data_IF_356471540914
#
_entry.id   IF_356471540914
#
_cell.length_a   1.000
_cell.length_b   1.000
_cell.length_c   1.000
_cell.angle_alpha   90.00
_cell.angle_beta   90.00
_cell.angle_gamma   90.00
#
_symmetry.space_group_name_H-M   'P 1'
#
loop_
_entity.id
_entity.type
_entity.pdbx_description
1 polymer ?
#
# COMPACT_ATOMS: atom_id res chain seq x y z
N UNK A 1 -5.50 2.77 -18.63
CA UNK A 1 -5.74 1.49 -18.12
C UNK A 1 -7.42 2.06 -18.08
N UNK A 2 -8.14 0.89 -18.53
CA UNK A 2 -9.46 1.69 -18.11
C UNK A 2 -10.37 1.47 -17.17
N UNK A 3 -10.76 2.43 -16.44
CA UNK A 3 -11.48 3.07 -15.35
C UNK A 3 -12.89 2.30 -15.30
N UNK A 4 -12.61 0.54 -15.25
CA UNK A 4 -14.18 0.00 -15.09
C UNK A 4 -14.66 0.32 -13.75
N UNK A 5 -15.69 1.47 -13.53
CA UNK A 5 -16.09 1.19 -12.15
C UNK A 5 -16.67 -0.04 -11.40
N UNK A 6 -16.10 0.87 -9.91
CA UNK A 6 -16.06 -0.48 -8.90
C UNK A 6 -17.74 -1.48 -8.80
N UNK A 7 -18.28 -0.49 -9.00
CA UNK A 7 -20.00 -1.54 -9.35
C UNK A 7 -19.73 -2.34 -10.35
N UNK A 8 -19.55 -2.27 -11.39
CA UNK A 8 -19.20 -3.25 -12.67
C UNK A 8 -18.33 -4.53 -12.64
N UNK A 9 -17.42 -4.82 -11.59
CA UNK A 9 -16.72 -5.96 -10.99
C UNK A 9 -17.64 -6.80 -10.37
N UNK A 10 -17.49 -7.99 -10.98
CA UNK A 10 -17.87 -9.15 -9.81
C UNK A 10 -17.50 -9.25 -8.53
N UNK A 11 -17.92 -9.79 -7.36
CA UNK A 11 -18.00 -10.20 -6.26
C UNK A 11 -16.79 -10.46 -6.45
N UNK A 12 -16.20 -11.67 -6.87
CA UNK A 12 -14.81 -12.62 -6.82
C UNK A 12 -13.45 -11.36 -7.27
N UNK A 13 -13.49 -10.67 -8.14
CA UNK A 13 -13.18 -9.97 -9.01
C UNK A 13 -12.35 -8.59 -7.26
N UNK A 14 -13.93 -7.82 -6.93
CA UNK A 14 -13.69 -7.24 -6.06
C UNK A 14 -12.40 -7.61 -4.84
N UNK A 15 -12.83 -8.63 -4.22
CA UNK A 15 -12.48 -9.45 -3.28
C UNK A 15 -11.07 -9.85 -3.80
N UNK A 16 -10.33 -10.39 -4.63
CA UNK A 16 -9.18 -10.17 -5.36
C UNK A 16 -7.97 -9.03 -4.79
N UNK A 17 -9.04 -8.63 -5.71
CA UNK A 17 -8.18 -6.97 -5.91
C UNK A 17 -8.10 -6.23 -4.69
N UNK A 18 -8.65 -6.54 -3.46
CA UNK A 18 -8.74 -5.88 -2.69
C UNK A 18 -7.53 -6.50 -1.58
N UNK A 19 -7.57 -8.24 -1.78
CA UNK A 19 -6.53 -8.79 -0.95
C UNK A 19 -5.34 -8.40 -1.60
N UNK A 20 -5.00 -8.42 -2.92
CA UNK A 20 -3.80 -7.96 -3.75
C UNK A 20 -3.58 -6.53 -2.96
N UNK A 21 -4.19 -5.55 -3.02
CA UNK A 21 -4.04 -4.10 -2.36
C UNK A 21 -3.36 -4.39 -0.86
N UNK A 22 -4.06 -5.11 -0.01
CA UNK A 22 -3.78 -5.35 0.93
C UNK A 22 -2.31 -6.38 1.20
N UNK A 23 -2.14 -7.00 0.53
CA UNK A 23 -0.62 -7.81 -0.08
C UNK A 23 0.10 -7.48 -0.23
N UNK A 24 0.60 -6.07 -1.01
CA UNK A 24 0.88 -5.19 -1.13
C UNK A 24 1.58 -4.26 0.06
N UNK A 25 0.69 -3.38 0.44
CA UNK A 25 0.56 -2.80 1.32
C UNK A 25 1.36 -3.43 2.60
N UNK A 26 1.34 -4.61 3.00
CA UNK A 26 1.85 -5.44 3.81
C UNK A 26 3.60 -5.40 3.51
N UNK A 27 3.82 -5.77 2.25
CA UNK A 27 5.00 -6.10 1.60
C UNK A 27 5.96 -5.00 1.70
N UNK A 28 5.28 -3.66 1.50
CA UNK A 28 5.66 -2.65 1.26
C UNK A 28 6.30 -1.78 3.10
N UNK A 29 5.69 -2.44 3.23
CA UNK A 29 5.76 -2.20 4.70
C UNK A 29 7.01 -2.61 5.42
N UNK A 30 7.02 -4.05 5.55
CA UNK A 30 7.99 -4.97 6.09
C UNK A 30 9.54 -4.18 5.53
N UNK A 31 9.00 -4.19 4.40
CA UNK A 31 10.53 -3.71 2.96
C UNK A 31 10.62 -2.17 3.76
N UNK A 32 9.68 -0.80 4.26
CA UNK A 32 10.00 0.08 4.28
C UNK A 32 11.02 -0.04 5.88
N UNK A 33 10.28 -1.18 7.17
CA UNK A 33 11.34 -1.54 8.29
C UNK A 33 12.29 -1.73 8.14
N UNK A 34 12.79 -2.88 7.19
CA UNK A 34 13.77 -3.77 6.86
C UNK A 34 15.28 -2.03 6.27
N UNK A 35 14.42 -0.82 5.14
CA UNK A 35 15.13 0.31 4.60
C UNK A 35 15.39 1.19 5.54
N UNK A 36 14.48 1.40 7.02
CA UNK A 36 14.62 2.38 8.33
C UNK A 36 15.75 1.77 9.06
N UNK A 37 15.96 0.55 9.21
CA UNK A 37 17.11 -0.46 10.00
C UNK A 37 18.35 -0.06 9.34
N UNK A 38 18.49 -0.30 8.02
CA UNK A 38 19.93 0.14 6.99
C UNK A 38 20.51 1.37 7.06
N UNK A 39 19.09 2.73 7.15
CA UNK A 39 19.35 3.78 7.25
C UNK A 39 19.99 4.35 8.49
N UNK A 40 19.50 3.75 9.62
CA UNK A 40 19.74 3.70 10.79
C UNK A 40 21.41 3.10 10.71
N UNK A 41 21.87 1.90 10.41
CA UNK A 41 23.20 1.13 10.34
C UNK A 41 24.25 2.03 9.32
N UNK A 42 23.90 2.64 8.32
CA UNK A 42 24.99 3.55 7.60
C UNK A 42 24.48 4.95 8.32
N UNK A 43 23.73 5.68 8.65
CA UNK A 43 23.86 6.71 9.58
C UNK A 43 25.07 6.38 11.04
N UNK A 44 25.37 5.56 11.59
CA UNK A 44 25.94 5.22 12.91
C UNK A 44 27.23 4.48 11.84
N UNK A 45 27.41 3.60 11.25
CA UNK A 45 28.79 3.27 10.95
C UNK A 45 29.63 3.78 9.72
N UNK A 46 28.63 5.16 8.88
CA UNK A 46 29.07 5.72 8.11
C UNK A 46 29.29 7.50 7.91
N UNK A 47 28.52 7.85 8.91
CA UNK A 47 27.89 9.16 9.23
C UNK A 47 26.98 9.77 7.76
N UNK A 48 26.59 8.73 7.19
CA UNK A 48 26.19 9.29 6.20
C UNK A 48 24.55 8.70 5.43
N UNK A 49 23.74 9.58 5.76
CA UNK A 49 22.56 8.84 5.58
C UNK A 49 21.74 9.23 4.74
N UNK A 50 21.68 10.64 3.61
CA UNK A 50 21.63 11.43 3.10
C UNK A 50 20.74 10.87 1.74
N UNK A 51 21.69 9.71 1.68
CA UNK A 51 20.81 8.52 0.30
C UNK A 51 19.31 8.11 0.88
N UNK A 52 18.87 7.89 2.03
CA UNK A 52 18.11 7.60 2.81
C UNK A 52 16.85 8.38 2.98
N UNK A 53 17.12 10.26 2.95
CA UNK A 53 16.26 10.93 2.38
C UNK A 53 14.91 10.99 1.44
N UNK A 54 14.82 10.15 0.70
CA UNK A 54 13.72 9.60 -0.17
C UNK A 54 12.57 8.53 1.08
N UNK A 55 13.25 8.34 1.90
CA UNK A 55 12.47 6.94 2.44
C UNK A 55 11.45 7.79 3.89
N UNK A 56 11.85 8.58 3.42
CA UNK A 56 10.63 9.45 4.14
C UNK A 56 9.23 10.36 3.47
N UNK A 57 9.64 10.02 2.12
CA UNK A 57 8.75 10.35 1.26
C UNK A 57 7.90 9.24 0.62
N UNK A 58 8.21 8.09 1.00
CA UNK A 58 7.71 6.40 0.91
C UNK A 58 6.40 6.30 1.33
N UNK A 59 6.12 6.69 2.45
CA UNK A 59 5.10 6.69 3.08
C UNK A 59 3.68 7.25 1.82
N UNK A 60 4.29 8.81 1.23
CA UNK A 60 3.30 9.06 0.83
C UNK A 60 3.22 8.85 -0.80
N UNK A 61 3.72 7.85 -1.40
CA UNK A 61 3.41 7.29 -2.21
C UNK A 61 2.47 6.50 -2.01
N UNK A 62 2.19 5.70 -1.04
CA UNK A 62 1.45 4.54 -0.89
C UNK A 62 -0.19 5.05 -0.64
N UNK A 63 0.15 6.29 -0.22
CA UNK A 63 -1.67 7.19 0.24
C UNK A 63 -2.64 6.55 -1.01
N UNK A 64 -2.61 6.94 -2.51
CA UNK A 64 -3.18 6.64 -3.68
C UNK A 64 -3.90 5.28 -3.36
N UNK A 65 -2.89 4.12 -3.35
CA UNK A 65 -3.37 2.79 -2.43
C UNK A 65 -4.28 2.97 -1.56
N UNK A 66 -3.79 3.25 -0.25
CA UNK A 66 -4.53 2.79 0.50
C UNK A 66 -6.09 3.57 0.43
N UNK A 67 -5.97 4.76 0.12
CA UNK A 67 -7.15 5.45 -0.60
C UNK A 67 -8.07 4.80 -1.43
N UNK A 68 -7.74 3.87 -2.40
CA UNK A 68 -8.49 2.78 -2.82
C UNK A 68 -9.10 1.94 -2.10
N UNK A 69 -8.56 1.41 -1.32
CA UNK A 69 -8.84 0.41 -0.24
C UNK A 69 -10.57 0.97 0.57
N UNK A 70 -10.69 1.70 0.89
CA UNK A 70 -12.14 2.73 1.60
C UNK A 70 -13.11 1.73 0.33
N UNK A 71 -12.88 2.40 -0.47
CA UNK A 71 -14.69 2.05 -1.37
C UNK A 71 -14.53 0.60 -1.82
N UNK A 72 -13.49 0.28 -2.35
CA UNK A 72 -13.38 -1.51 -2.21
C UNK A 72 -14.21 -2.14 -1.17
N UNK A 73 -13.99 -1.91 0.17
CA UNK A 73 -14.57 -2.51 0.97
C UNK A 73 -16.01 -2.26 1.53
N UNK A 74 -16.43 -0.65 1.14
CA UNK A 74 -17.52 -0.47 0.96
C UNK A 74 -18.42 -1.09 -0.12
N UNK A 75 -17.72 -1.09 -1.14
CA UNK A 75 -18.43 -2.14 -2.26
C UNK A 75 -19.04 -3.37 -1.81
N UNK A 76 -18.03 -4.23 -1.33
CA UNK A 76 -18.15 -5.35 -0.23
C UNK A 76 -19.16 -5.74 0.31
N UNK A 77 -19.00 -4.74 1.42
CA UNK A 77 -19.88 -4.49 2.55
C UNK A 77 -21.44 -3.99 1.78
N UNK A 78 -21.58 -3.43 1.10
CA UNK A 78 -22.77 -3.25 0.46
C UNK A 78 -23.62 -4.35 -0.43
N UNK A 79 -22.49 -4.88 -1.25
CA UNK A 79 -22.86 -6.35 -1.50
C UNK A 79 -23.41 -7.77 -0.45
N UNK A 80 -22.51 -8.13 0.41
CA UNK A 80 -22.88 -8.27 1.71
C UNK A 80 -24.10 -8.12 2.17
N UNK A 81 -24.65 -7.22 2.64
CA UNK A 81 -26.16 -6.46 3.22
C UNK A 81 -26.99 -7.00 2.14
N UNK A 82 -27.93 -7.90 2.56
CA UNK A 82 -29.64 -8.63 1.76
C UNK A 82 -30.25 -7.08 1.54
#
# INVERSE_FOLDING_TARGET
MANTPLAELSTENLTKRRDLLKGVLIAFSIFWVLLIGLAIYFYIAKAKATLFIPLMVFPITLLPLFLQLKPLQTELKNRKQP
#
